data_IF_578080122549
#
_entry.id   IF_578080122549
#
_cell.length_a   1.000
_cell.length_b   1.000
_cell.length_c   1.000
_cell.angle_alpha   90.00
_cell.angle_beta   90.00
_cell.angle_gamma   90.00
#
_symmetry.space_group_name_H-M   'P 1'
#
loop_
_entity.id
_entity.type
_entity.pdbx_description
1 polymer ?
#
# COMPACT_ATOMS: atom_id res chain seq x y z
N UNK A 1 -1.22 -32.32 -12.22
CA UNK A 1 -2.60 -31.64 -11.86
C UNK A 1 -2.28 -30.19 -12.98
N UNK A 2 -2.78 -30.30 -14.09
CA UNK A 2 -2.74 -28.39 -14.45
C UNK A 2 -3.97 -28.38 -14.70
N UNK A 3 -4.63 -27.77 -13.51
CA UNK A 3 -6.02 -27.00 -13.31
C UNK A 3 -6.10 -25.84 -14.41
N UNK A 4 -6.98 -26.03 -15.37
CA UNK A 4 -7.49 -25.54 -16.57
C UNK A 4 -7.99 -24.50 -16.37
N UNK A 5 -7.87 -23.05 -16.03
CA UNK A 5 -8.69 -21.83 -15.44
C UNK A 5 -9.10 -21.19 -17.13
N UNK A 6 -10.79 -22.05 -17.24
CA UNK A 6 -11.24 -21.35 -18.00
C UNK A 6 -12.22 -20.23 -17.90
N UNK A 7 -11.34 -19.24 -17.76
CA UNK A 7 -12.17 -17.83 -17.61
C UNK A 7 -12.69 -17.26 -19.11
N UNK A 8 -14.07 -17.86 -18.94
CA UNK A 8 -14.94 -16.84 -19.93
C UNK A 8 -15.12 -15.74 -20.00
N UNK A 9 -14.22 -15.17 -21.03
CA UNK A 9 -13.90 -13.59 -21.23
C UNK A 9 -15.70 -13.44 -21.67
N UNK A 10 -16.44 -13.14 -21.15
CA UNK A 10 -18.13 -12.61 -21.31
C UNK A 10 -18.05 -12.04 -22.43
N UNK A 11 -18.58 -11.46 -23.61
CA UNK A 11 -18.56 -10.44 -24.53
C UNK A 11 -18.76 -9.24 -23.66
N UNK A 12 -19.91 -9.10 -22.33
CA UNK A 12 -19.81 -8.39 -21.33
C UNK A 12 -18.96 -7.63 -20.36
N UNK A 13 -18.29 -8.20 -19.88
CA UNK A 13 -17.04 -8.22 -19.24
C UNK A 13 -15.96 -7.42 -20.39
N UNK A 14 -15.86 -7.46 -21.26
CA UNK A 14 -15.00 -6.62 -22.79
C UNK A 14 -16.04 -5.31 -23.06
N UNK A 15 -17.13 -5.24 -22.47
CA UNK A 15 -17.66 -4.05 -22.63
C UNK A 15 -17.70 -3.41 -21.47
N UNK A 16 -17.97 -3.88 -20.30
CA UNK A 16 -18.23 -3.32 -18.96
C UNK A 16 -16.25 -2.30 -18.42
N UNK A 17 -15.75 -3.31 -19.00
CA UNK A 17 -13.79 -2.55 -18.94
C UNK A 17 -13.83 -1.41 -20.29
N UNK A 18 -14.65 -1.93 -21.11
CA UNK A 18 -14.50 -0.41 -22.36
C UNK A 18 -14.99 1.04 -21.96
N UNK A 19 -16.31 0.43 -21.14
CA UNK A 19 -16.92 1.95 -20.52
C UNK A 19 -16.38 2.49 -19.21
N UNK A 20 -15.90 1.20 -17.98
CA UNK A 20 -15.14 2.10 -17.35
C UNK A 20 -13.48 2.49 -17.86
N UNK A 21 -12.95 1.99 -18.96
CA UNK A 21 -11.84 2.61 -19.53
C UNK A 21 -12.35 4.18 -20.08
N UNK A 22 -13.06 4.51 -20.85
CA UNK A 22 -13.98 5.41 -21.20
C UNK A 22 -14.11 6.50 -19.89
N UNK A 23 -14.77 5.95 -19.16
CA UNK A 23 -15.26 6.95 -17.67
C UNK A 23 -14.31 7.60 -17.38
N UNK A 24 -12.96 7.00 -17.04
CA UNK A 24 -11.92 7.14 -16.37
C UNK A 24 -10.82 7.86 -17.13
N UNK A 25 -10.93 8.18 -18.55
CA UNK A 25 -10.34 8.80 -19.25
C UNK A 25 -11.33 10.49 -18.74
N UNK A 26 -11.88 10.34 -19.79
CA UNK A 26 -12.69 11.51 -19.39
C UNK A 26 -13.05 11.88 -17.89
N UNK A 27 -13.05 11.75 -17.16
CA UNK A 27 -12.65 12.35 -15.61
C UNK A 27 -11.34 12.88 -15.40
N UNK A 28 -10.09 12.00 -15.71
CA UNK A 28 -9.02 12.51 -15.79
C UNK A 28 -8.66 13.74 -16.26
N UNK A 29 -9.00 14.10 -17.56
CA UNK A 29 -9.63 14.88 -18.80
C UNK A 29 -10.26 15.97 -17.89
N UNK A 30 -11.75 15.97 -17.61
CA UNK A 30 -11.99 17.47 -16.54
C UNK A 30 -11.00 17.42 -15.89
N UNK A 31 -10.51 17.22 -14.95
CA UNK A 31 -9.00 17.14 -14.01
C UNK A 31 -8.46 18.08 -14.48
N UNK A 32 -7.93 17.35 -15.22
CA UNK A 32 -6.69 18.29 -15.78
C UNK A 32 -7.10 19.38 -16.35
N UNK A 33 -8.08 19.85 -17.16
CA UNK A 33 -8.67 20.99 -17.22
C UNK A 33 -9.43 21.65 -15.89
N UNK A 34 -9.37 21.31 -15.12
CA UNK A 34 -9.51 21.97 -13.90
C UNK A 34 -8.55 22.61 -13.40
N UNK A 35 -7.18 21.71 -13.47
CA UNK A 35 -5.88 22.27 -12.91
C UNK A 35 -5.84 23.32 -13.88
N UNK A 36 -5.35 23.29 -14.99
CA UNK A 36 -5.03 24.47 -16.14
C UNK A 36 -5.73 25.71 -15.52
N UNK A 37 -7.31 25.57 -15.37
CA UNK A 37 -7.93 27.04 -15.13
C UNK A 37 -7.83 26.95 -13.68
N UNK A 38 -7.67 26.45 -13.08
CA UNK A 38 -7.16 26.75 -11.30
C UNK A 38 -5.95 27.62 -11.92
N UNK A 39 -4.84 27.17 -12.49
CA UNK A 39 -3.51 27.60 -12.44
C UNK A 39 -3.50 28.79 -13.26
N UNK A 40 -4.47 29.77 -14.18
CA UNK A 40 -4.62 30.24 -14.87
C UNK A 40 -5.27 31.47 -13.77
N UNK A 41 -6.42 31.01 -13.30
CA UNK A 41 -6.69 32.01 -11.97
C UNK A 41 -6.15 32.80 -10.91
N UNK A 42 -5.24 31.32 -10.28
CA UNK A 42 -4.21 31.93 -9.29
C UNK A 42 -2.88 32.56 -10.13
N UNK A 43 -2.34 32.75 -11.31
CA UNK A 43 -2.33 33.55 -11.98
C UNK A 43 -2.51 35.28 -12.32
N UNK A 44 -4.06 35.10 -12.63
CA UNK A 44 -4.02 36.35 -12.62
C UNK A 44 -4.58 37.25 -11.35
N UNK A 45 -5.35 35.96 -10.01
CA UNK A 45 -5.44 36.72 -8.88
C UNK A 45 -4.39 37.21 -8.75
N UNK A 46 -2.74 36.64 -8.74
CA UNK A 46 -1.61 37.19 -8.24
C UNK A 46 -0.84 38.27 -8.62
N UNK A 47 -1.06 39.04 -9.91
CA UNK A 47 -0.47 39.48 -11.20
C UNK A 47 0.44 40.38 -10.58
N UNK A 48 -0.37 41.04 -9.76
CA UNK A 48 1.01 42.16 -8.80
C UNK A 48 2.12 41.58 -7.88
N UNK A 49 2.26 40.10 -7.91
CA UNK A 49 2.97 39.61 -6.72
C UNK A 49 4.36 38.83 -7.59
N UNK A 50 5.45 38.58 -6.61
CA UNK A 50 6.51 38.14 -7.21
C UNK A 50 6.68 36.69 -8.34
N UNK A 51 7.26 36.30 -8.80
CA UNK A 51 7.01 35.39 -9.89
C UNK A 51 6.88 33.88 -9.01
N UNK A 52 8.01 33.98 -8.38
CA UNK A 52 8.29 32.73 -7.35
C UNK A 52 7.23 32.63 -6.59
N UNK A 53 6.85 33.51 -5.78
CA UNK A 53 5.35 33.32 -5.18
C UNK A 53 3.84 33.15 -6.03
N UNK A 54 3.96 33.50 -6.81
CA UNK A 54 3.00 32.83 -7.39
C UNK A 54 3.02 31.82 -8.07
N UNK A 55 3.95 30.92 -8.55
CA UNK A 55 4.35 29.98 -8.96
C UNK A 55 3.97 28.37 -7.62
N UNK A 56 4.46 28.78 -6.38
CA UNK A 56 4.64 28.44 -5.19
C UNK A 56 2.88 28.09 -5.17
N UNK A 57 1.94 29.58 -4.67
CA UNK A 57 0.70 29.27 -4.64
C UNK A 57 -0.03 28.91 -6.09
N UNK A 58 -0.31 28.81 -6.66
CA UNK A 58 -0.17 28.02 -8.43
C UNK A 58 -0.11 26.52 -8.24
N UNK A 59 1.04 25.74 -7.82
CA UNK A 59 1.12 24.85 -7.40
C UNK A 59 0.88 24.33 -5.94
N UNK A 60 0.51 24.76 -4.95
CA UNK A 60 0.11 24.77 -3.90
C UNK A 60 -1.69 24.28 -3.84
N UNK A 61 -2.64 25.05 -4.86
CA UNK A 61 -3.47 25.81 -5.18
C UNK A 61 -4.14 24.03 -5.91
N UNK A 62 -3.62 23.78 -7.07
CA UNK A 62 -3.70 23.10 -8.05
C UNK A 62 -3.85 21.29 -6.48
N UNK A 63 -2.40 21.60 -5.70
CA UNK A 63 -2.07 20.10 -5.39
C UNK A 63 -3.38 20.14 -4.22
N UNK A 64 -3.94 20.98 -3.83
CA UNK A 64 -4.85 20.95 -2.86
C UNK A 64 -6.39 20.71 -3.16
N UNK A 65 -6.94 21.63 -4.58
CA UNK A 65 -8.10 21.34 -5.02
C UNK A 65 -8.16 20.25 -6.29
N UNK A 66 -7.52 20.12 -7.21
CA UNK A 66 -7.45 18.77 -8.29
C UNK A 66 -7.00 17.17 -7.43
N UNK A 67 -6.07 17.04 -6.21
CA UNK A 67 -6.10 16.42 -5.65
C UNK A 67 -7.11 15.76 -4.73
N UNK A 68 -7.65 16.94 -3.99
CA UNK A 68 -8.84 16.40 -3.47
C UNK A 68 -10.37 16.33 -4.37
N UNK A 69 -10.12 16.42 -5.23
CA UNK A 69 -11.25 16.11 -6.41
C UNK A 69 -10.78 14.70 -6.68
N UNK A 70 -9.46 14.36 -7.13
CA UNK A 70 -8.99 12.49 -7.61
C UNK A 70 -9.52 12.10 -5.94
N UNK A 71 -9.51 12.39 -5.36
CA UNK A 71 -9.60 11.58 -3.58
C UNK A 71 -11.22 11.04 -3.65
N UNK A 72 -11.35 11.83 -3.94
CA UNK A 72 -12.86 12.41 -3.94
C UNK A 72 -14.11 11.25 -4.93
N UNK A 73 -13.05 11.13 -6.13
CA UNK A 73 -13.60 10.59 -7.29
C UNK A 73 -13.11 9.34 -6.99
N UNK A 74 -11.86 8.90 -6.53
CA UNK A 74 -11.69 7.31 -6.03
C UNK A 74 -12.27 7.07 -4.43
N UNK A 75 -12.70 7.97 -3.75
CA UNK A 75 -13.56 7.53 -2.73
C UNK A 75 -14.85 6.69 -2.81
N UNK A 76 -15.64 7.36 -4.06
CA UNK A 76 -16.66 7.35 -4.75
C UNK A 76 -16.64 6.05 -5.19
N UNK A 77 -15.85 5.93 -6.07
CA UNK A 77 -15.84 4.37 -6.89
C UNK A 77 -15.50 3.24 -6.49
N UNK A 78 -14.19 3.38 -5.33
CA UNK A 78 -13.90 2.39 -4.41
C UNK A 78 -13.45 2.05 -3.57
N UNK A 79 -13.95 3.37 -2.60
CA UNK A 79 -13.75 3.20 -0.96
C UNK A 79 -14.82 3.24 -0.35
N UNK A 80 -16.27 3.56 -0.41
CA UNK A 80 -17.32 3.48 0.76
C UNK A 80 -18.13 2.13 0.41
N UNK A 81 -17.72 1.33 1.69
CA UNK A 81 -18.51 0.40 2.16
C UNK A 81 -19.78 0.66 2.61
N UNK A 82 -19.88 1.52 3.24
CA UNK A 82 -21.09 2.34 4.24
C UNK A 82 -22.34 3.05 3.26
N UNK A 83 -23.57 3.02 3.74
CA UNK A 83 -24.23 4.16 3.03
C UNK A 83 -23.84 5.70 3.65
N UNK A 84 -23.75 5.68 4.56
CA UNK A 84 -23.27 6.98 5.59
C UNK A 84 -22.20 7.38 4.61
N UNK A 85 -20.90 6.73 4.28
CA UNK A 85 -20.04 7.21 3.73
C UNK A 85 -20.15 7.65 2.37
N UNK A 86 -21.01 6.85 1.78
CA UNK A 86 -21.86 7.15 0.11
C UNK A 86 -22.43 8.36 0.58
N UNK A 87 -23.30 8.82 1.28
CA UNK A 87 -24.18 9.96 1.03
C UNK A 87 -23.40 11.59 1.70
N UNK A 88 -22.26 11.17 2.49
CA UNK A 88 -21.06 12.35 2.91
C UNK A 88 -20.31 12.41 1.61
N UNK A 89 -20.19 11.34 0.63
CA UNK A 89 -18.92 11.86 -0.37
C UNK A 89 -20.08 12.34 -1.55
N UNK A 90 -21.51 11.71 -1.97
CA UNK A 90 -22.21 12.71 -2.49
C UNK A 90 -22.40 13.99 -2.34
N UNK A 91 -22.87 13.96 -1.12
CA UNK A 91 -23.04 15.95 -0.24
C UNK A 91 -21.67 16.53 -0.62
N UNK A 92 -20.33 15.98 -0.63
CA UNK A 92 -19.01 16.56 -1.11
C UNK A 92 -19.55 16.85 -2.66
N UNK A 93 -19.29 16.02 -3.24
CA UNK A 93 -19.33 15.94 -4.73
C UNK A 93 -20.47 17.34 -5.46
N UNK A 94 -21.60 17.23 -4.89
CA UNK A 94 -22.66 18.35 -4.83
C UNK A 94 -22.26 19.27 -4.42
N UNK A 95 -21.83 19.47 -3.32
CA UNK A 95 -21.48 20.66 -2.50
C UNK A 95 -20.48 21.45 -3.64
N UNK A 96 -19.30 21.07 -3.99
CA UNK A 96 -18.13 20.95 -4.62
C UNK A 96 -18.63 21.73 -5.89
N UNK A 97 -20.01 20.89 -6.78
CA UNK A 97 -20.21 21.14 -7.87
C UNK A 97 -20.83 22.49 -7.86
N UNK A 98 -21.49 22.97 -7.21
CA UNK A 98 -22.08 23.92 -6.72
C UNK A 98 -21.08 25.18 -6.52
N UNK A 99 -20.27 24.85 -5.97
CA UNK A 99 -19.16 26.26 -5.80
C UNK A 99 -18.84 26.34 -6.68
N UNK A 100 -17.83 25.53 -7.56
CA UNK A 100 -17.42 25.68 -8.88
C UNK A 100 -18.08 26.15 -9.73
N UNK A 101 -18.99 25.91 -9.89
CA UNK A 101 -20.32 26.34 -11.00
C UNK A 101 -20.90 27.95 -10.58
N UNK A 102 -21.07 28.24 -9.36
CA UNK A 102 -21.05 29.41 -8.65
C UNK A 102 -19.67 30.26 -9.30
N UNK A 103 -18.32 29.54 -9.04
CA UNK A 103 -16.96 30.53 -9.47
C UNK A 103 -17.04 30.70 -10.75
N UNK A 104 -17.66 29.70 -11.87
CA UNK A 104 -17.89 29.92 -13.57
C UNK A 104 -18.87 31.39 -13.53
N UNK A 105 -19.89 30.81 -13.16
CA UNK A 105 -20.77 31.91 -13.20
C UNK A 105 -20.01 33.41 -13.14
N UNK A 106 -19.72 33.07 -11.94
CA UNK A 106 -18.88 34.71 -11.06
C UNK A 106 -18.70 35.22 -11.97
N UNK A 107 -16.88 34.55 -12.39
CA UNK A 107 -16.21 35.02 -13.33
C UNK A 107 -16.41 35.17 -15.03
N UNK A 108 -17.51 34.58 -15.54
CA UNK A 108 -18.25 34.42 -16.71
C UNK A 108 -19.03 36.18 -16.66
N UNK A 109 -19.78 36.28 -15.70
CA UNK A 109 -20.56 37.92 -15.28
C UNK A 109 -19.63 38.76 -15.57
N UNK A 110 -18.09 39.18 -14.66
CA UNK A 110 -16.96 39.44 -14.62
C UNK A 110 -16.53 40.04 -16.03
N UNK A 111 -16.31 38.88 -16.88
CA UNK A 111 -15.77 39.00 -18.52
C UNK A 111 -16.67 39.66 -19.08
N UNK A 112 -18.21 39.10 -18.94
CA UNK A 112 -19.11 40.16 -20.24
C UNK A 112 -19.22 41.24 -19.64
N UNK A 113 -18.47 41.99 -18.51
CA UNK A 113 -18.92 43.28 -18.34
C UNK A 113 -20.46 43.31 -17.15
N UNK A 114 -20.50 42.49 -16.90
CA UNK A 114 -22.35 42.33 -16.19
C UNK A 114 -21.79 42.96 -14.86
N UNK A 115 -22.86 43.98 -14.29
CA UNK A 115 -22.62 44.69 -13.23
C UNK A 115 -23.03 43.64 -12.22
N UNK A 116 -21.58 43.76 -11.23
CA UNK A 116 -22.15 42.29 -10.52
C UNK A 116 -22.74 42.66 -8.84
N UNK A 117 -23.59 41.66 -8.40
CA UNK A 117 -24.16 41.93 -6.69
C UNK A 117 -23.17 42.24 -5.78
N UNK A 118 -23.60 42.86 -4.82
CA UNK A 118 -22.27 42.79 -3.78
C UNK A 118 -21.62 41.24 -3.30
N UNK A 119 -22.64 40.20 -2.81
CA UNK A 119 -22.22 38.94 -3.16
C UNK A 119 -21.20 38.66 -3.38
N UNK A 120 -21.71 38.76 -4.98
CA UNK A 120 -21.05 38.06 -5.86
C UNK A 120 -19.76 38.72 -5.87
N UNK A 121 -19.16 40.09 -5.43
CA UNK A 121 -17.89 41.00 -5.84
C UNK A 121 -17.31 40.23 -4.28
N UNK A 122 -18.41 40.12 -3.52
CA UNK A 122 -17.39 39.67 -1.89
C UNK A 122 -17.03 38.20 -1.99
N UNK A 123 -17.98 37.44 -2.49
CA UNK A 123 -17.29 35.85 -2.93
C UNK A 123 -15.99 36.00 -3.83
N UNK A 124 -15.94 36.93 -4.95
CA UNK A 124 -14.30 36.76 -5.38
C UNK A 124 -13.30 37.07 -4.95
N UNK A 125 -13.70 37.67 -3.39
CA UNK A 125 -12.40 38.13 -2.78
C UNK A 125 -12.13 37.40 -1.60
N UNK A 126 -13.33 36.49 -1.39
CA UNK A 126 -12.53 35.41 0.25
C UNK A 126 -13.45 33.85 -0.41
N UNK A 127 -14.18 33.46 -1.77
CA UNK A 127 -14.69 32.49 -2.24
C UNK A 127 -13.57 31.66 -2.69
N UNK A 128 -12.03 32.38 -3.25
CA UNK A 128 -11.12 31.50 -3.25
C UNK A 128 -10.14 30.58 -1.63
N UNK A 129 -10.40 31.30 -0.92
CA UNK A 129 -9.67 30.94 0.49
C UNK A 129 -10.78 30.03 1.07
N UNK A 130 -11.69 30.06 0.92
CA UNK A 130 -13.09 29.63 1.61
C UNK A 130 -13.73 28.29 -0.13
N UNK A 131 -13.10 27.94 -0.59
CA UNK A 131 -13.23 26.94 -1.51
C UNK A 131 -12.37 26.23 -0.89
N UNK A 132 -10.90 26.32 -1.09
CA UNK A 132 -9.51 26.06 -0.80
C UNK A 132 -9.57 25.47 0.74
N UNK A 133 -10.09 26.03 1.83
CA UNK A 133 -10.88 25.43 2.79
C UNK A 133 -11.78 24.33 3.53
N UNK A 134 -12.40 25.08 2.50
CA UNK A 134 -13.73 23.83 2.32
C UNK A 134 -12.81 22.24 2.21
N UNK A 135 -12.79 22.87 0.80
CA UNK A 135 -11.99 21.54 -0.27
C UNK A 135 -10.97 20.63 1.04
N UNK A 136 -10.43 21.00 1.30
CA UNK A 136 -9.30 20.88 2.40
C UNK A 136 -9.88 19.79 3.51
N UNK A 137 -10.61 20.66 4.16
CA UNK A 137 -11.38 20.24 5.45
C UNK A 137 -12.33 18.94 5.18
N UNK A 138 -12.37 18.58 3.91
CA UNK A 138 -13.48 17.67 3.18
C UNK A 138 -12.62 16.49 3.10
N UNK A 139 -11.12 16.27 2.34
CA UNK A 139 -10.35 15.83 1.70
C UNK A 139 -9.76 15.14 3.06
N UNK A 140 -9.35 15.77 3.77
CA UNK A 140 -9.37 15.49 5.60
C UNK A 140 -10.19 14.43 5.91
N UNK A 141 -11.27 15.03 5.91
CA UNK A 141 -12.31 14.41 6.51
C UNK A 141 -12.66 13.20 5.94
N UNK A 142 -12.54 12.73 4.89
CA UNK A 142 -12.39 11.85 4.22
C UNK A 142 -11.17 10.69 3.99
N UNK A 143 -9.68 11.24 4.58
CA UNK A 143 -8.75 10.94 4.36
C UNK A 143 -8.95 10.04 6.08
N UNK A 144 -9.71 10.80 7.00
CA UNK A 144 -9.47 10.45 8.43
C UNK A 144 -10.55 9.21 8.49
N UNK A 145 -11.92 9.31 7.49
CA UNK A 145 -12.79 8.04 7.53
C UNK A 145 -12.98 7.05 6.88
N UNK A 146 -11.20 6.87 5.94
CA UNK A 146 -10.99 5.90 4.86
C UNK A 146 -10.72 4.29 5.54
N UNK A 147 -12.07 3.57 4.74
CA UNK A 147 -12.02 2.73 5.22
C UNK A 147 -10.81 1.77 4.94
N UNK A 148 -10.27 1.97 4.42
CA UNK A 148 -8.31 1.31 3.48
C UNK A 148 -7.48 1.68 4.94
N UNK A 149 -7.58 2.62 5.88
CA UNK A 149 -6.55 2.91 6.53
C UNK A 149 -6.96 1.84 7.67
N UNK A 150 -8.35 1.58 7.73
CA UNK A 150 -8.92 0.66 8.92
C UNK A 150 -8.43 -0.64 8.65
N UNK A 151 -8.26 -0.89 7.11
CA UNK A 151 -7.89 -2.44 6.67
C UNK A 151 -6.51 -2.47 6.72
N UNK A 152 -5.49 -1.60 6.50
CA UNK A 152 -4.00 -1.20 6.46
C UNK A 152 -3.95 -2.01 7.85
N UNK A 153 -4.52 -1.38 8.78
CA UNK A 153 -4.39 -1.48 10.65
C UNK A 153 -4.58 -2.50 10.83
N UNK A 154 -5.32 -3.29 10.26
CA UNK A 154 -5.91 -4.77 10.58
C UNK A 154 -5.26 -5.38 9.89
N UNK A 155 -4.25 -5.86 8.69
CA UNK A 155 -3.53 -6.42 7.82
C UNK A 155 -1.92 -6.53 8.89
N UNK A 156 -1.84 -4.77 9.58
CA UNK A 156 -0.43 -4.91 10.60
C UNK A 156 -0.89 -5.68 11.70
N UNK A 157 -1.95 -5.66 12.42
CA UNK A 157 -2.39 -6.21 13.50
C UNK A 157 -2.29 -7.76 13.07
N UNK A 158 -2.79 -8.19 12.03
CA UNK A 158 -2.66 -9.64 11.62
C UNK A 158 -0.94 -10.11 10.89
N UNK A 159 -0.44 -9.27 10.53
CA UNK A 159 1.24 -9.29 10.20
C UNK A 159 1.59 -9.65 11.18
N UNK A 160 1.32 -8.34 12.54
CA UNK A 160 2.27 -8.57 13.56
C UNK A 160 2.52 -9.68 14.59
N UNK A 161 0.11 -10.18 14.62
CA UNK A 161 0.18 -11.51 15.77
C UNK A 161 1.09 -12.73 14.70
N UNK A 162 0.76 -12.94 13.05
CA UNK A 162 1.31 -14.02 12.49
C UNK A 162 2.92 -13.99 12.69
N UNK A 163 3.74 -12.67 13.13
CA UNK A 163 5.30 -12.98 13.62
C UNK A 163 5.41 -13.12 14.56
N UNK A 164 4.33 -12.94 15.98
CA UNK A 164 4.77 -13.54 16.59
C UNK A 164 4.65 -14.99 17.34
N UNK A 165 3.30 -15.42 16.67
CA UNK A 165 3.46 -16.83 16.52
C UNK A 165 4.13 -17.60 15.86
N UNK A 166 4.63 -16.94 14.74
CA UNK A 166 5.81 -17.88 14.57
C UNK A 166 7.35 -17.68 15.27
N UNK A 167 7.63 -16.39 15.70
CA UNK A 167 8.59 -16.63 16.74
C UNK A 167 8.24 -17.50 18.08
N UNK A 168 7.25 -17.59 18.59
CA UNK A 168 6.57 -18.60 19.61
C UNK A 168 7.13 -20.13 19.25
N UNK A 169 6.84 -20.38 17.55
CA UNK A 169 6.72 -21.64 17.18
C UNK A 169 8.25 -21.91 17.02
N UNK A 170 9.20 -21.19 16.43
CA UNK A 170 10.88 -21.02 17.23
C UNK A 170 11.22 -21.18 18.17
N UNK A 171 10.42 -20.50 19.17
CA UNK A 171 11.26 -20.48 20.43
C UNK A 171 10.81 -21.89 21.15
N UNK A 172 9.62 -22.31 21.30
CA UNK A 172 9.37 -23.66 20.95
C UNK A 172 9.86 -24.57 20.42
N UNK A 173 10.48 -24.61 19.36
CA UNK A 173 11.11 -25.63 18.65
C UNK A 173 12.69 -25.93 18.71
N UNK A 174 13.15 -24.49 19.04
CA UNK A 174 14.56 -24.52 20.25
C UNK A 174 14.81 -25.21 21.10
N UNK A 175 13.54 -25.30 22.14
CA UNK A 175 13.38 -26.17 23.24
C UNK A 175 12.97 -27.59 23.36
N UNK A 176 12.62 -28.03 21.77
CA UNK A 176 12.98 -29.04 21.34
C UNK A 176 14.04 -30.19 21.35
N UNK A 177 13.39 -31.17 22.22
CA UNK A 177 15.33 -32.12 22.15
C UNK A 177 15.70 -32.85 21.13
N UNK A 178 14.86 -33.02 19.89
CA UNK A 178 15.26 -32.95 18.33
C UNK A 178 16.17 -31.71 17.85
N UNK A 179 15.45 -30.42 18.06
CA UNK A 179 16.27 -29.17 17.42
C UNK A 179 17.64 -29.39 18.71
N UNK A 180 17.37 -29.32 19.31
CA UNK A 180 18.89 -29.55 20.70
C UNK A 180 19.68 -30.21 20.21
N UNK A 181 19.32 -31.52 19.82
CA UNK A 181 19.94 -32.84 19.24
C UNK A 181 20.88 -32.15 17.63
N UNK A 182 19.83 -32.10 17.05
CA UNK A 182 20.39 -31.21 15.64
C UNK A 182 21.55 -30.16 16.13
N UNK A 183 21.31 -29.16 16.95
CA UNK A 183 22.14 -27.89 17.10
C UNK A 183 23.93 -28.40 18.04
N UNK A 184 23.85 -29.27 18.47
CA UNK A 184 24.83 -30.11 18.82
C UNK A 184 25.54 -30.99 17.65
N UNK A 185 24.96 -31.73 17.05
CA UNK A 185 25.76 -32.09 15.77
C UNK A 185 26.39 -30.94 15.00
N UNK A 186 25.22 -29.69 14.46
CA UNK A 186 26.02 -28.76 13.82
C UNK A 186 27.72 -28.30 14.52
N UNK A 187 27.32 -28.56 15.84
CA UNK A 187 28.33 -27.49 16.75
C UNK A 187 29.20 -28.16 16.60
N UNK A 188 29.24 -29.97 16.31
CA UNK A 188 30.43 -30.83 16.55
C UNK A 188 30.76 -30.63 15.21
N UNK A 189 30.48 -31.00 14.11
CA UNK A 189 30.73 -30.81 12.44
C UNK A 189 31.81 -29.13 12.77
N UNK A 190 31.26 -28.21 13.17
CA UNK A 190 31.65 -27.02 13.16
C UNK A 190 33.20 -26.61 13.87
N UNK A 191 33.01 -27.08 15.26
CA UNK A 191 34.16 -27.65 15.59
C UNK A 191 35.22 -28.57 15.19
N UNK A 192 34.82 -29.26 14.55
CA UNK A 192 36.01 -30.02 13.78
C UNK A 192 36.53 -29.71 12.54
N UNK A 193 35.53 -28.68 11.77
CA UNK A 193 35.76 -27.79 10.61
C UNK A 193 37.18 -26.54 11.21
N UNK A 194 36.66 -25.98 12.63
CA UNK A 194 37.65 -25.35 12.70
C UNK A 194 38.55 -25.85 13.08
N UNK A 195 38.47 -26.98 14.45
CA UNK A 195 40.27 -27.74 13.70
C UNK A 195 40.62 -28.15 13.07
N UNK A 196 40.28 -28.30 12.38
CA UNK A 196 41.29 -28.95 10.90
C UNK A 196 41.87 -27.34 9.96
N UNK A 197 41.03 -26.46 10.51
CA UNK A 197 41.81 -25.15 9.72
C UNK A 197 42.88 -24.52 10.64
N UNK A 198 42.75 -24.68 11.45
CA UNK A 198 43.64 -24.43 12.81
C UNK A 198 45.41 -25.42 12.68
N UNK A 199 45.08 -26.66 12.99
CA UNK A 199 45.97 -27.28 12.16
C UNK A 199 46.76 -27.27 11.07
N UNK A 200 45.39 -26.74 9.81
CA UNK A 200 46.32 -26.27 8.60
C UNK A 200 46.96 -25.44 8.71
N UNK A 201 46.59 -23.99 9.58
CA UNK A 201 47.33 -23.22 9.61
C UNK A 201 48.48 -22.89 10.25
N UNK A 202 48.84 -23.82 11.48
CA UNK A 202 49.81 -24.52 12.36
C UNK A 202 51.03 -24.50 11.50
N UNK A 203 50.37 -25.88 10.70
CA UNK A 203 51.52 -26.58 9.44
C UNK A 203 52.04 -25.40 8.88
N UNK A 204 51.35 -25.06 8.47
CA UNK A 204 52.05 -23.49 7.43
C UNK A 204 52.63 -22.83 8.42
N UNK A 205 52.65 -22.15 8.95
CA UNK A 205 53.40 -21.01 10.07
C UNK A 205 54.87 -22.25 10.92
N UNK A 206 55.04 -23.78 10.50
CA UNK A 206 55.77 -24.61 11.02
C UNK A 206 56.27 -26.22 10.09
N UNK A 207 57.15 -25.54 8.82
CA UNK A 207 57.13 -26.24 7.72
C UNK A 207 58.04 -27.74 8.22
N UNK A 208 58.51 -27.42 9.06
CA UNK A 208 59.50 -28.94 9.66
C UNK A 208 58.80 -29.86 10.02
N UNK A 209 57.41 -29.80 11.20
CA UNK A 209 56.72 -31.01 12.13
C UNK A 209 55.92 -31.92 10.70
N UNK A 210 56.47 -33.21 10.55
CA UNK A 210 56.47 -34.15 10.03
C UNK A 210 55.21 -34.39 10.56
N UNK A 211 53.83 -34.97 9.51
CA UNK A 211 52.90 -34.98 10.03
C UNK A 211 52.59 -36.48 10.73
N UNK A 212 51.95 -36.28 11.70
CA UNK A 212 52.10 -37.71 12.60
C UNK A 212 51.06 -38.69 11.62
N UNK A 213 50.60 -39.95 11.64
CA UNK A 213 50.09 -40.87 10.65
C UNK A 213 48.89 -40.36 10.43
N UNK A 214 47.99 -39.84 9.79
CA UNK A 214 46.26 -40.09 10.51
C UNK A 214 46.06 -41.41 10.57
N UNK A 215 46.01 -41.77 11.40
CA UNK A 215 44.88 -43.10 11.98
C UNK A 215 43.64 -43.04 10.68
N UNK A 216 43.84 -43.91 9.83
CA UNK A 216 42.54 -44.27 9.17
C UNK A 216 41.95 -44.66 10.07
N UNK A 217 40.43 -43.77 10.18
CA UNK A 217 39.33 -44.10 11.08
C UNK A 217 38.65 -45.03 10.17
N UNK A 218 38.26 -46.51 10.54
CA UNK A 218 37.53 -47.23 9.63
C UNK A 218 36.01 -46.70 9.21
N UNK A 219 35.82 -46.90 8.02
CA UNK A 219 34.91 -46.15 7.52
C UNK A 219 33.60 -46.31 8.43
N UNK A 220 33.40 -45.09 8.76
CA UNK A 220 31.86 -45.65 9.42
C UNK A 220 30.99 -46.32 8.52
N UNK A 221 29.91 -47.19 8.47
CA UNK A 221 29.47 -47.88 8.12
C UNK A 221 28.02 -46.91 7.45
N UNK A 222 27.78 -47.10 5.95
CA UNK A 222 26.64 -45.77 5.63
C UNK A 222 25.57 -45.60 6.74
N UNK A 223 25.10 -44.71 7.14
CA UNK A 223 24.27 -44.43 7.55
C UNK A 223 22.82 -44.52 6.86
N UNK A 224 22.58 -45.79 6.93
CA UNK A 224 21.19 -46.14 6.53
C UNK A 224 19.88 -44.96 6.54
N UNK A 225 20.02 -44.19 5.89
CA UNK A 225 18.84 -42.86 6.28
C UNK A 225 17.31 -43.52 6.02
N UNK A 226 16.71 -43.88 7.00
CA UNK A 226 15.55 -44.72 7.35
C UNK A 226 14.78 -43.87 5.83
N UNK A 227 14.29 -44.86 4.88
CA UNK A 227 12.90 -44.17 4.36
C UNK A 227 11.93 -43.41 4.86
N UNK A 228 11.69 -42.24 4.46
CA UNK A 228 10.51 -41.68 5.11
C UNK A 228 9.38 -42.57 5.61
N UNK A 229 8.84 -41.83 6.75
CA UNK A 229 7.97 -42.73 7.23
C UNK A 229 6.52 -42.47 6.22
N UNK A 230 5.92 -43.78 5.59
CA UNK A 230 5.21 -43.77 4.72
C UNK A 230 4.29 -42.95 5.11
N UNK A 231 3.28 -41.73 4.36
CA UNK A 231 2.52 -41.18 4.36
C UNK A 231 1.41 -42.48 4.64
N UNK A 232 0.73 -42.32 5.96
CA UNK A 232 -0.17 -42.80 6.28
C UNK A 232 -0.95 -41.60 5.64
N UNK A 233 -2.21 -42.56 4.51
CA UNK A 233 -3.29 -41.71 4.68
C UNK A 233 -4.19 -41.30 5.26
N UNK A 234 -4.85 -39.74 5.84
CA UNK A 234 -5.49 -39.63 6.65
C UNK A 234 -5.15 -38.75 7.85
N UNK A 235 -5.07 -37.78 7.77
CA UNK A 235 -4.78 -37.08 9.15
C UNK A 235 -6.59 -36.81 9.02
N UNK A 236 -7.31 -37.63 9.65
CA UNK A 236 -8.91 -36.65 9.52
C UNK A 236 -8.69 -35.87 11.13
N UNK A 237 -8.35 -34.47 10.37
CA UNK A 237 -8.60 -33.35 11.04
C UNK A 237 -9.64 -33.37 11.91
N UNK A 238 -9.89 -33.42 13.53
CA UNK A 238 -11.17 -33.16 14.01
C UNK A 238 -12.01 -31.67 13.36
N UNK A 239 -12.91 -32.05 12.96
CA UNK A 239 -13.89 -31.02 12.93
C UNK A 239 -14.28 -30.39 14.49
N UNK A 240 -12.85 -29.75 14.32
CA UNK A 240 -12.94 -28.58 15.38
C UNK A 240 -13.60 -27.11 15.14
N UNK A 241 -14.72 -27.44 15.59
CA UNK A 241 -16.32 -26.90 15.52
C UNK A 241 -15.49 -24.90 15.51
N UNK A 242 -16.06 -24.51 14.22
CA UNK A 242 -15.78 -23.17 14.14
C UNK A 242 -17.34 -22.47 14.93
N UNK A 243 -17.21 -21.90 15.57
CA UNK A 243 -18.25 -20.56 16.30
C UNK A 243 -18.26 -19.93 15.48
N UNK A 244 -19.48 -19.79 15.02
CA UNK A 244 -20.61 -18.80 14.58
C UNK A 244 -20.33 -17.61 15.20
N UNK A 245 -20.12 -16.75 14.62
CA UNK A 245 -19.95 -15.02 14.95
C UNK A 245 -20.58 -14.19 13.84
#
# INVERSE_FOLDING_TARGET
MQTNDFTFDTPDDARLERVNSRGDWLIKGIILMGALSSGSLVWQTFAAKHIAARLLLTVLYIAVVDLALLWLVDGFTNAYSTDKQRKAALFGIVFFGAVALTNIVTHFMEFAGSPLSIYQREWLRWGLIAVVGVTFGVALYLKLNSPKIAQMRLERQYSALRDSVTVQAKTRALGSQVVQEAISQIEQIEAQAMAARLIEEARQRHPGLKAAPTQSRPAAAPLWVAPPPKQGNGLDWPEEQIPKV
#
